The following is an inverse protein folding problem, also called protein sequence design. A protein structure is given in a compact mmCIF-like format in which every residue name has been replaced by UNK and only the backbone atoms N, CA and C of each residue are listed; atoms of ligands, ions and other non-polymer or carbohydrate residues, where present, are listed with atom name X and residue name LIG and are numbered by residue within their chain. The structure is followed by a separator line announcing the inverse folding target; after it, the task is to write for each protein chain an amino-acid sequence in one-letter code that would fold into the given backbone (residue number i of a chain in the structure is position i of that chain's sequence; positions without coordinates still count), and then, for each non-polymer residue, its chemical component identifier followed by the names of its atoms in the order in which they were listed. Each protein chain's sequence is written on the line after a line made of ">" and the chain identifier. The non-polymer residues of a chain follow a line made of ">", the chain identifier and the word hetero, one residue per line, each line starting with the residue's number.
data_IF_410060808803
#
_entry.id   IF_410060808803
#
_cell.length_a   1.000
_cell.length_b   1.000
_cell.length_c   1.000
_cell.angle_alpha   90.00
_cell.angle_beta   90.00
_cell.angle_gamma   90.00
#
_symmetry.space_group_name_H-M   'P 1'
#
loop_
_entity.id
_entity.type
_entity.pdbx_description
1 polymer ?
#
# COMPACT_ATOMS: atom_id res chain seq x y z
N UNK A 1 10.43 -7.29 18.44
CA UNK A 1 10.21 -5.74 18.91
C UNK A 1 8.63 -5.44 19.69
N UNK A 2 7.57 -5.90 19.84
CA UNK A 2 6.22 -5.76 20.34
C UNK A 2 6.64 -6.48 21.44
N UNK A 3 6.75 -7.84 21.93
CA UNK A 3 6.88 -8.95 23.05
C UNK A 3 7.88 -7.86 24.18
N UNK A 4 8.99 -7.45 23.20
CA UNK A 4 10.08 -6.77 24.22
C UNK A 4 10.06 -5.44 24.71
N UNK A 5 8.66 -4.96 23.93
CA UNK A 5 8.03 -3.88 24.37
C UNK A 5 6.87 -3.74 25.60
N UNK A 6 6.63 -5.13 26.16
CA UNK A 6 5.60 -5.27 26.64
C UNK A 6 4.37 -5.66 26.47
N UNK A 7 3.92 -5.82 25.42
CA UNK A 7 2.76 -5.78 24.34
C UNK A 7 2.60 -7.86 24.32
N UNK A 8 1.33 -8.08 24.76
CA UNK A 8 1.08 -9.31 25.36
C UNK A 8 -0.53 -9.67 25.12
N UNK A 9 -0.91 -10.74 26.03
CA UNK A 9 -2.43 -11.06 26.29
C UNK A 9 -3.07 -10.06 26.72
N UNK A 10 -4.09 -9.72 25.94
CA UNK A 10 -5.67 -8.72 26.20
C UNK A 10 -5.58 -7.41 25.62
N UNK A 11 -3.88 -7.03 25.18
CA UNK A 11 -3.24 -5.97 24.46
C UNK A 11 -4.20 -6.21 22.86
N UNK A 12 -4.52 -5.53 22.80
CA UNK A 12 -5.19 -4.57 20.73
C UNK A 12 -3.66 -3.88 20.35
N UNK A 13 -3.38 -4.25 19.25
CA UNK A 13 -2.35 -3.30 18.27
C UNK A 13 -3.75 -3.23 16.99
N UNK A 14 -3.19 -1.88 16.71
CA UNK A 14 -3.68 -1.42 15.74
C UNK A 14 -2.72 -1.45 14.21
N UNK A 15 -3.24 -1.98 13.45
CA UNK A 15 -2.11 -2.38 12.08
C UNK A 15 -2.93 -2.15 11.10
N UNK A 16 -1.92 -1.71 9.69
CA UNK A 16 -2.61 -2.49 8.62
C UNK A 16 -3.46 -3.19 7.86
N UNK A 17 -4.61 -2.84 7.33
CA UNK A 17 -4.95 -4.23 6.30
C UNK A 17 -4.63 -4.39 4.80
N UNK A 18 -3.68 -3.57 3.97
CA UNK A 18 -3.36 -3.34 2.83
C UNK A 18 -2.01 -4.10 2.94
N UNK A 19 -2.13 -5.08 2.85
CA UNK A 19 -0.33 -6.13 2.64
C UNK A 19 0.44 -6.50 3.69
N UNK A 20 1.59 -6.91 4.08
CA UNK A 20 2.04 -6.93 5.66
C UNK A 20 1.83 -7.77 6.36
N UNK A 21 1.08 -9.55 6.15
CA UNK A 21 0.47 -10.27 6.72
C UNK A 21 1.44 -10.43 7.72
N UNK A 22 3.01 -10.41 7.49
CA UNK A 22 3.55 -10.94 9.04
C UNK A 22 3.80 -9.68 9.91
N UNK A 23 3.12 -8.12 9.92
CA UNK A 23 3.25 -7.56 11.08
C UNK A 23 1.86 -8.08 11.85
N UNK A 24 0.79 -7.83 11.42
CA UNK A 24 -0.70 -9.24 12.12
C UNK A 24 -0.07 -10.12 12.86
N UNK A 25 0.58 -11.54 12.01
CA UNK A 25 1.11 -12.37 12.79
C UNK A 25 2.08 -12.52 14.33
N UNK A 26 3.10 -11.28 13.53
CA UNK A 26 3.63 -10.70 14.81
C UNK A 26 3.06 -10.30 16.32
N UNK A 27 1.79 -9.98 15.94
CA UNK A 27 0.62 -9.10 16.69
C UNK A 27 0.34 -10.30 17.37
N UNK A 28 -0.61 -11.71 16.95
CA UNK A 28 -0.91 -12.97 17.30
C UNK A 28 0.00 -13.36 17.91
N UNK A 29 1.44 -13.57 17.43
CA UNK A 29 2.32 -14.55 18.24
C UNK A 29 2.67 -13.77 19.56
N UNK A 30 2.63 -13.01 20.03
CA UNK A 30 2.40 -11.74 21.56
C UNK A 30 1.72 -12.48 22.21
N UNK A 31 0.47 -13.03 21.74
CA UNK A 31 -0.64 -13.06 22.47
C UNK A 31 -1.76 -12.01 22.26
N UNK A 32 -1.73 -10.53 21.90
CA UNK A 32 -2.13 -9.88 21.53
C UNK A 32 -3.31 -9.80 20.43
N UNK A 33 -4.30 -8.68 20.15
CA UNK A 33 -5.51 -9.02 19.15
C UNK A 33 -5.31 -8.02 18.10
N UNK A 34 -4.54 -8.14 16.71
CA UNK A 34 -4.55 -7.84 16.02
C UNK A 34 -6.02 -6.68 15.33
N UNK A 35 -6.09 -5.22 15.41
CA UNK A 35 -7.19 -4.32 15.18
C UNK A 35 -6.52 -3.58 13.85
N UNK A 36 -7.49 -3.72 12.83
CA UNK A 36 -7.59 -2.94 11.42
C UNK A 36 -7.81 -1.63 11.00
N UNK A 37 -7.03 -0.81 10.63
CA UNK A 37 -7.31 0.15 10.70
C UNK A 37 -7.28 0.26 9.03
N UNK A 38 -8.35 0.92 8.46
CA UNK A 38 -7.75 1.67 7.32
C UNK A 38 -7.22 2.36 6.47
N UNK A 39 -6.75 2.54 5.17
CA UNK A 39 -5.69 3.69 4.34
C UNK A 39 -6.09 4.49 4.00
N UNK A 40 -5.06 5.70 3.90
CA UNK A 40 -5.19 6.15 3.40
C UNK A 40 -5.50 6.11 1.42
N UNK A 41 -6.29 6.44 0.84
CA UNK A 41 -6.67 5.91 -0.01
C UNK A 41 -5.78 6.60 -1.64
N UNK A 42 -4.25 7.51 -1.10
CA UNK A 42 -3.28 8.23 -1.81
C UNK A 42 -2.18 7.53 -1.23
N UNK A 43 -1.94 7.48 -0.37
CA UNK A 43 -0.76 6.83 0.14
C UNK A 43 -0.43 5.64 0.22
N UNK A 44 -2.14 4.74 0.63
CA UNK A 44 -1.91 3.87 0.68
C UNK A 44 -1.20 2.96 2.29
N UNK A 45 -0.93 3.84 3.16
CA UNK A 45 -0.57 3.83 4.43
C UNK A 45 -1.52 3.93 5.20
N UNK A 46 -1.30 3.65 6.17
CA UNK A 46 -2.68 3.72 7.71
C UNK A 46 -2.94 5.11 8.08
N UNK A 47 -4.50 5.27 7.62
CA UNK A 47 -4.73 6.52 7.57
C UNK A 47 -5.43 6.96 9.40
N UNK A 48 -4.49 8.08 9.68
CA UNK A 48 -4.10 8.63 11.03
C UNK A 48 -5.84 8.75 11.55
N UNK A 49 -6.75 9.15 10.73
CA UNK A 49 -8.44 9.53 11.53
C UNK A 49 -8.73 7.78 11.68
N UNK A 50 -8.70 6.79 10.87
CA UNK A 50 -8.83 5.64 10.82
C UNK A 50 -8.62 4.76 11.69
N UNK A 51 -7.06 5.67 12.49
CA UNK A 51 -6.30 4.70 13.39
C UNK A 51 -7.29 5.10 14.53
N UNK A 52 -7.19 6.65 14.75
CA UNK A 52 -8.13 7.11 16.05
C UNK A 52 -9.44 6.74 16.41
N UNK A 53 -10.36 6.02 15.13
CA UNK A 53 -11.13 5.16 15.40
C UNK A 53 -11.38 4.23 16.04
N UNK A 54 -10.14 3.52 15.50
CA UNK A 54 -10.04 2.45 16.46
C UNK A 54 -9.41 2.11 17.25
N UNK A 55 -9.31 3.63 18.30
CA UNK A 55 -8.60 3.10 19.86
C UNK A 55 -9.82 3.10 20.47
N UNK A 56 -9.10 1.94 21.64
CA UNK A 56 -9.86 1.23 22.86
C UNK A 56 -9.05 1.28 23.80
N UNK A 57 -10.09 1.21 25.05
CA UNK A 57 -9.03 1.28 26.38
C UNK A 57 -8.42 -0.21 26.69
N UNK A 58 -8.33 -0.88 25.31
CA UNK A 58 -6.98 -2.39 25.30
C UNK A 58 -6.02 -2.11 24.38
N UNK A 59 -5.82 -0.87 23.73
CA UNK A 59 -5.97 -0.18 22.59
C UNK A 59 -4.37 -0.12 23.04
N UNK A 60 -2.92 -0.82 23.06
CA UNK A 60 -1.77 -0.59 23.81
C UNK A 60 -0.64 -0.11 22.74
N UNK A 61 -0.98 -0.35 21.18
CA UNK A 61 0.22 0.62 20.26
C UNK A 61 -0.55 0.23 18.81
N UNK A 62 0.55 0.92 17.76
CA UNK A 62 -0.08 1.07 16.19
C UNK A 62 1.16 0.73 15.71
N UNK A 63 1.00 -0.49 14.78
CA UNK A 63 2.38 -0.57 13.90
C UNK A 63 2.05 -0.04 12.50
N UNK A 64 2.81 1.20 12.53
CA UNK A 64 3.07 1.84 11.15
C UNK A 64 4.06 1.29 10.61
N UNK A 65 3.04 0.73 8.70
CA UNK A 65 3.70 0.56 7.85
C UNK A 65 4.06 1.64 6.63
N UNK A 66 5.04 1.75 6.02
CA UNK A 66 5.21 2.33 4.73
C UNK A 66 5.63 1.43 3.58
N UNK A 67 4.23 2.27 2.79
CA UNK A 67 4.07 1.17 1.89
C UNK A 67 4.35 1.52 0.22
N UNK A 68 5.07 0.29 -0.47
CA UNK A 68 5.64 0.67 -1.77
C UNK A 68 6.84 1.95 -1.89
N UNK A 69 7.13 1.85 -0.70
CA UNK A 69 8.42 3.29 -0.38
C UNK A 69 7.66 4.38 -0.19
N UNK A 70 6.55 4.54 -0.17
CA UNK A 70 5.84 5.94 0.17
C UNK A 70 5.99 5.99 1.86
N UNK A 71 6.58 7.18 2.46
CA UNK A 71 6.70 7.48 4.10
C UNK A 71 5.06 7.07 4.48
N UNK A 72 4.59 6.84 5.47
CA UNK A 72 3.51 7.02 6.17
C UNK A 72 3.56 8.63 6.93
N UNK A 73 2.44 8.84 7.43
CA UNK A 73 2.37 9.86 7.93
C UNK A 73 2.39 10.18 9.63
N UNK A 74 3.98 9.57 9.60
CA UNK A 74 4.59 9.03 10.91
C UNK A 74 4.19 10.19 12.28
N UNK A 75 4.35 11.32 12.13
CA UNK A 75 4.32 12.18 13.00
C UNK A 75 2.98 12.78 13.13
N UNK A 76 2.07 12.24 12.62
CA UNK A 76 0.41 12.38 12.49
C UNK A 76 -0.12 11.21 13.70
N UNK A 77 0.85 10.27 13.18
CA UNK A 77 0.68 9.16 14.33
C UNK A 77 1.18 8.69 15.34
N UNK A 78 2.44 9.71 15.76
CA UNK A 78 2.56 9.68 16.56
C UNK A 78 2.05 10.65 17.60
N UNK A 79 1.05 12.20 17.26
CA UNK A 79 0.65 12.68 18.20
C UNK A 79 -0.89 11.88 18.08
N UNK A 80 -0.95 11.10 17.21
CA UNK A 80 -2.25 10.51 17.89
C UNK A 80 -1.81 9.30 18.89
N UNK A 81 -0.81 8.62 19.11
CA UNK A 81 0.13 8.13 20.21
C UNK A 81 0.14 8.55 21.23
N UNK A 82 0.36 9.75 21.27
CA UNK A 82 0.45 10.68 22.26
C UNK A 82 -0.38 10.99 23.31
N UNK A 83 -1.72 11.66 22.23
CA UNK A 83 -2.44 11.55 22.77
C UNK A 83 -3.63 10.44 23.86
N UNK A 84 -3.39 9.20 23.23
CA UNK A 84 -3.93 8.06 23.73
C UNK A 84 -3.33 7.18 24.50
N UNK A 85 -1.84 7.62 24.38
CA UNK A 85 -0.66 6.72 25.28
C UNK A 85 -0.39 5.79 24.84
N UNK A 86 -0.57 4.77 23.52
CA UNK A 86 0.01 4.38 22.80
C UNK A 86 1.45 4.14 22.14
N UNK A 87 2.04 2.96 22.37
CA UNK A 87 3.00 2.85 21.59
C UNK A 87 3.53 2.70 19.96
N UNK A 88 3.87 3.52 19.38
CA UNK A 88 4.12 3.53 17.65
C UNK A 88 5.20 3.03 17.43
N UNK A 89 5.31 2.44 16.79
CA UNK A 89 5.83 1.17 16.36
C UNK A 89 6.44 1.29 14.50
N UNK A 90 7.42 1.66 13.80
CA UNK A 90 7.77 2.24 12.58
C UNK A 90 8.08 0.90 11.91
N UNK A 91 7.59 0.37 10.99
CA UNK A 91 8.19 -0.89 10.00
C UNK A 91 8.47 -0.41 8.17
N UNK A 92 9.12 -0.14 7.88
CA UNK A 92 9.68 -0.32 6.15
C UNK A 92 9.62 -1.37 5.48
N UNK A 93 9.02 -1.18 4.52
CA UNK A 93 9.73 -2.40 3.71
C UNK A 93 11.11 -2.37 3.28
N UNK A 94 11.60 -3.85 3.13
CA UNK A 94 13.13 -3.90 2.72
C UNK A 94 14.11 -3.06 2.35
N UNK A 95 14.95 -2.11 2.97
CA UNK A 95 15.69 -1.37 2.11
C UNK A 95 16.66 -1.29 0.72
N UNK A 96 16.74 -0.72 -0.42
CA UNK A 96 17.41 -1.03 -1.10
C UNK A 96 18.70 0.02 -1.60
N UNK A 97 19.64 -0.34 -2.22
CA UNK A 97 20.68 0.82 -1.74
C UNK A 97 20.50 1.91 -2.19
N UNK A 98 20.88 3.31 -1.70
CA UNK A 98 20.42 4.49 -2.14
C UNK A 98 20.89 5.07 -3.70
N UNK A 99 21.40 4.38 -4.32
CA UNK A 99 21.86 5.00 -5.60
C UNK A 99 20.63 4.46 -6.53
N UNK A 100 20.32 3.25 -6.07
CA UNK A 100 18.59 2.48 -6.90
C UNK A 100 18.07 3.83 -6.49
N UNK A 101 17.68 3.89 -5.29
CA UNK A 101 16.49 5.16 -4.95
C UNK A 101 16.53 6.18 -6.32
N UNK A 102 17.30 6.77 -6.02
CA UNK A 102 17.80 7.85 -7.30
C UNK A 102 17.52 7.96 -8.80
N UNK A 103 17.97 6.28 -9.20
CA UNK A 103 17.31 5.99 -10.25
C UNK A 103 15.50 5.67 -10.26
N UNK A 104 15.30 5.05 -9.80
CA UNK A 104 13.56 4.56 -9.12
C UNK A 104 13.01 6.15 -9.53
N UNK A 105 13.24 6.90 -8.35
CA UNK A 105 12.56 8.10 -8.60
C UNK A 105 12.73 9.02 -10.28
N UNK A 106 13.73 8.52 -10.53
CA UNK A 106 14.05 9.52 -12.30
C UNK A 106 12.89 8.82 -13.23
N UNK A 107 13.00 7.23 -13.22
CA UNK A 107 12.15 6.26 -13.75
C UNK A 107 10.28 6.45 -13.73
N UNK A 108 10.23 6.94 -12.21
CA UNK A 108 8.86 7.24 -11.73
C UNK A 108 8.45 8.34 -12.45
N UNK A 109 9.30 9.80 -12.47
CA UNK A 109 9.24 10.95 -12.55
C UNK A 109 8.57 10.85 -14.35
N UNK A 110 9.45 9.72 -15.26
CA UNK A 110 9.26 9.62 -16.22
C UNK A 110 7.76 9.36 -16.56
N UNK A 111 7.03 7.97 -15.88
CA UNK A 111 6.22 7.76 -16.27
C UNK A 111 4.81 8.69 -15.55
N UNK A 112 5.24 9.40 -14.22
CA UNK A 112 4.01 10.18 -14.04
C UNK A 112 3.71 11.72 -15.03
N UNK A 113 4.75 11.95 -15.60
CA UNK A 113 4.59 13.02 -16.68
C UNK A 113 3.74 12.39 -17.99
N UNK A 114 3.72 11.24 -18.18
CA UNK A 114 3.13 10.53 -19.52
C UNK A 114 2.38 9.45 -19.41
N UNK A 115 2.14 8.78 -18.10
CA UNK A 115 0.91 7.96 -17.58
C UNK A 115 -0.52 8.41 -18.03
N UNK A 116 -1.06 8.40 -18.59
CA UNK A 116 -2.89 8.85 -18.90
C UNK A 116 -3.83 8.04 -18.44
N UNK A 117 -3.63 6.52 -18.61
CA UNK A 117 -4.73 5.70 -18.88
C UNK A 117 -4.72 4.97 -17.47
N UNK A 118 -4.42 5.13 -16.34
CA UNK A 118 -3.99 4.83 -15.06
C UNK A 118 -3.96 6.18 -14.18
N UNK A 119 -4.00 5.92 -13.01
CA UNK A 119 -4.12 7.06 -11.91
C UNK A 119 -2.86 6.62 -10.92
N UNK A 120 -1.53 7.79 -11.23
CA UNK A 120 -0.67 7.22 -11.07
C UNK A 120 -0.09 7.62 -9.56
N UNK A 121 0.52 7.14 -8.75
CA UNK A 121 1.32 7.68 -7.12
C UNK A 121 1.15 9.19 -7.39
N UNK A 122 1.00 9.92 -6.66
CA UNK A 122 1.08 11.15 -5.74
C UNK A 122 2.28 11.21 -5.45
N UNK A 123 2.94 12.62 -6.13
CA UNK A 123 4.23 12.77 -5.99
C UNK A 123 4.20 13.32 -3.96
N UNK A 124 4.98 13.21 -3.90
CA UNK A 124 5.64 13.26 -1.99
C UNK A 124 6.86 13.45 -1.56
N UNK A 125 7.61 13.86 -0.91
CA UNK A 125 9.56 14.16 -0.20
C UNK A 125 9.45 12.47 0.20
N UNK A 126 10.57 11.71 -0.06
CA UNK A 126 10.91 10.84 0.38
C UNK A 126 10.55 9.48 -0.28
N UNK A 127 9.33 9.82 -1.30
CA UNK A 127 8.87 8.25 -1.85
C UNK A 127 9.99 7.82 -2.77
N UNK A 128 10.36 6.65 -2.34
CA UNK A 128 11.24 5.61 -2.73
C UNK A 128 11.42 4.91 -4.25
N UNK A 129 10.39 4.37 -4.48
CA UNK A 129 9.39 3.58 -5.30
C UNK A 129 10.09 2.26 -5.51
N UNK A 130 9.69 1.62 -4.04
CA UNK A 130 10.11 0.48 -4.28
C UNK A 130 8.93 -0.80 -5.51
N UNK A 131 7.84 0.22 -5.07
CA UNK A 131 6.70 -0.52 -6.29
C UNK A 131 5.87 0.74 -6.54
N UNK A 132 5.86 1.11 -7.85
CA UNK A 132 5.14 2.05 -8.72
C UNK A 132 3.65 1.20 -9.00
N UNK A 133 2.92 2.33 -7.88
CA UNK A 133 1.68 1.56 -7.52
C UNK A 133 0.32 2.42 -8.37
N UNK A 134 0.08 1.53 -9.64
CA UNK A 134 -0.99 2.89 -10.48
C UNK A 134 -2.67 2.28 -9.72
N UNK A 135 -2.96 3.04 -9.76
CA UNK A 135 -4.52 2.64 -9.87
C UNK A 135 -5.49 3.04 -11.52
N UNK A 136 -6.13 1.26 -11.40
CA UNK A 136 -6.67 1.25 -12.70
C UNK A 136 -8.04 1.17 -13.02
N UNK A 137 -8.77 2.43 -13.52
CA UNK A 137 -9.90 2.95 -13.90
C UNK A 137 -10.73 1.79 -13.87
N UNK A 138 -11.98 2.11 -13.68
CA UNK A 138 -13.32 1.16 -13.92
C UNK A 138 -13.49 0.85 -12.87
N UNK A 139 -14.36 0.02 -12.44
CA UNK A 139 -15.25 -1.28 -11.58
C UNK A 139 -13.87 -0.97 -10.34
N UNK A 140 -13.06 -1.82 -10.81
CA UNK A 140 -12.14 -2.83 -9.55
C UNK A 140 -12.08 -4.42 -10.33
N UNK A 141 -12.02 -5.16 -9.17
CA UNK A 141 -12.00 -6.31 -10.43
C UNK A 141 -13.67 -6.52 -11.24
N UNK A 142 -14.29 -7.11 -12.48
CA UNK A 142 -12.63 -7.64 -12.99
C UNK A 142 -11.49 -6.70 -13.67
N UNK A 143 -12.06 -5.66 -13.80
CA UNK A 143 -11.42 -4.51 -15.01
C UNK A 143 -10.24 -4.29 -14.63
N UNK A 144 -9.53 -3.95 -13.68
CA UNK A 144 -8.00 -4.36 -12.95
C UNK A 144 -7.54 -5.65 -13.79
N UNK A 145 -8.14 -7.22 -13.45
CA UNK A 145 -7.56 -8.38 -13.98
C UNK A 145 -7.09 -8.10 -15.34
N UNK A 146 -8.72 -7.72 -16.21
CA UNK A 146 -8.31 -7.67 -17.68
C UNK A 146 -7.24 -6.56 -17.94
N UNK A 147 -7.21 -5.54 -17.12
CA UNK A 147 -5.90 -4.96 -17.70
C UNK A 147 -4.72 -5.39 -17.77
N UNK A 148 -4.75 -5.74 -16.64
CA UNK A 148 -3.19 -6.43 -16.12
C UNK A 148 -3.07 -7.58 -17.24
N UNK A 149 -3.84 -8.79 -17.77
CA UNK A 149 -3.73 -9.49 -18.67
C UNK A 149 -3.61 -8.88 -20.12
N UNK A 150 -3.83 -7.78 -20.53
CA UNK A 150 -3.86 -7.09 -21.58
C UNK A 150 -2.27 -6.50 -21.84
N UNK A 151 -1.97 -5.87 -20.36
CA UNK A 151 -0.26 -5.64 -20.55
C UNK A 151 0.43 -6.53 -20.74
N UNK A 152 0.58 -7.90 -19.82
CA UNK A 152 1.12 -8.37 -20.23
C UNK A 152 1.73 -9.18 -21.86
N UNK A 153 0.42 -9.06 -21.96
CA UNK A 153 0.03 -9.45 -23.76
C UNK A 153 1.04 -8.77 -24.59
N UNK A 154 1.28 -7.19 -24.05
CA UNK A 154 1.88 -6.45 -24.64
C UNK A 154 3.12 -6.27 -24.56
N UNK A 155 3.41 -7.14 -23.76
CA UNK A 155 5.30 -7.15 -23.43
C UNK A 155 5.56 -6.69 -22.21
N UNK A 156 4.59 -5.62 -21.33
CA UNK A 156 4.76 -5.22 -19.97
C UNK A 156 4.49 -5.63 -19.02
N UNK A 157 5.45 -6.08 -17.94
CA UNK A 157 5.39 -6.63 -16.68
C UNK A 157 4.42 -6.03 -15.74
N UNK A 158 4.02 -6.69 -15.02
CA UNK A 158 2.64 -6.18 -14.20
C UNK A 158 2.27 -6.93 -12.72
N UNK A 159 2.22 -6.53 -11.74
CA UNK A 159 2.03 -7.71 -10.73
C UNK A 159 0.48 -6.50 -9.94
N UNK A 160 -0.21 -7.47 -9.10
CA UNK A 160 -1.03 -7.28 -8.45
C UNK A 160 -0.68 -6.85 -6.84
N UNK A 161 -0.38 -5.72 -6.24
CA UNK A 161 0.79 -5.65 -5.22
C UNK A 161 0.36 -6.56 -4.09
N UNK A 162 -1.54 -6.11 -3.86
CA UNK A 162 -1.50 -7.23 -2.62
C UNK A 162 -2.93 -7.72 -2.99
N UNK A 163 -3.43 -8.78 -3.29
CA UNK A 163 -4.17 -9.86 -3.48
C UNK A 163 -5.46 -9.99 -2.77
N UNK A 164 -5.40 -9.92 -1.45
CA UNK A 164 -6.34 -10.23 -0.30
C UNK A 164 -5.44 -9.40 0.73
N UNK A 165 -6.36 -8.61 1.10
CA UNK A 165 -5.99 -7.95 2.48
C UNK A 165 -6.22 -9.00 3.63
N UNK A 166 -5.61 -8.05 4.27
CA UNK A 166 -4.96 -9.49 5.53
C UNK A 166 -6.43 -9.78 6.80
N UNK A 167 -7.03 -8.77 6.92
CA UNK A 167 -8.66 -9.13 7.71
C UNK A 167 -9.62 -9.87 6.58
N UNK A 168 -9.05 -10.57 5.41
CA UNK A 168 -9.92 -11.72 4.74
C UNK A 168 -9.02 -13.06 4.97
N UNK A 169 -7.40 -12.71 4.98
CA UNK A 169 -6.79 -13.84 4.84
C UNK A 169 -7.08 -14.98 6.27
N UNK A 170 -7.48 -16.19 5.73
CA UNK A 170 -7.62 -17.63 6.83
C UNK A 170 -6.51 -17.12 7.78
N UNK A 171 -6.86 -17.46 9.28
CA UNK A 171 -6.55 -17.00 10.38
C UNK A 171 -6.44 -15.98 10.85
N UNK A 172 -6.73 -14.69 9.68
CA UNK A 172 -6.53 -13.60 10.23
C UNK A 172 -7.75 -12.54 9.60
N UNK A 173 -9.24 -13.19 9.89
CA UNK A 173 -10.23 -12.76 9.34
C UNK A 173 -10.99 -11.91 10.41
N UNK A 174 -11.56 -10.79 9.91
CA UNK A 174 -11.86 -9.76 10.77
C UNK A 174 -13.45 -9.62 10.31
N UNK A 175 -14.29 -9.47 10.94
CA UNK A 175 -15.94 -9.03 10.38
C UNK A 175 -15.36 -7.11 10.64
N UNK A 176 -14.88 -6.57 9.62
CA UNK A 176 -14.30 -5.03 10.08
C UNK A 176 -14.90 -4.32 8.45
N UNK A 177 -15.25 -3.22 8.32
CA UNK A 177 -15.71 -2.52 7.29
C UNK A 177 -13.84 -1.33 6.67
N UNK A 178 -13.56 -1.86 5.83
CA UNK A 178 -12.21 -1.19 5.67
C UNK A 178 -12.62 -1.06 3.93
N UNK A 179 -13.39 -0.20 3.42
CA UNK A 179 -13.80 0.33 2.53
C UNK A 179 -12.47 0.56 1.47
N UNK A 180 -11.28 1.50 2.25
CA UNK A 180 -10.58 1.37 1.02
C UNK A 180 -9.93 0.85 1.07
N UNK A 181 -9.12 0.04 1.70
CA UNK A 181 -8.49 -1.21 1.38
C UNK A 181 -9.12 -2.22 0.72
N UNK A 182 -10.43 -2.45 0.50
CA UNK A 182 -10.57 -3.27 -0.34
C UNK A 182 -11.06 -3.04 -1.47
N UNK A 183 -11.30 -1.45 -1.69
CA UNK A 183 -11.16 -0.78 -3.18
C UNK A 183 -9.27 -0.32 -3.76
N UNK A 184 -8.20 -0.07 -3.12
CA UNK A 184 -7.08 -0.42 -3.02
C UNK A 184 -6.77 -1.92 -3.55
N UNK A 185 -7.45 -3.29 -3.02
CA UNK A 185 -7.30 -4.30 -3.49
C UNK A 185 -7.43 -4.79 -5.25
N UNK A 186 -8.46 -4.00 -5.12
CA UNK A 186 -9.46 -4.31 -6.67
C UNK A 186 -9.05 -3.72 -7.42
N UNK A 187 -8.68 -2.41 -7.13
CA UNK A 187 -8.15 -1.16 -8.36
C UNK A 187 -6.64 -1.30 -8.60
N UNK A 188 -5.65 -1.35 -7.74
CA UNK A 188 -4.10 -1.34 -7.77
C UNK A 188 -3.70 -2.27 -8.66
N UNK A 189 -2.61 -1.81 -9.33
CA UNK A 189 -1.56 -2.42 -9.93
C UNK A 189 -0.17 -1.68 -9.72
N UNK A 190 0.65 -2.80 -9.81
CA UNK A 190 2.25 -2.57 -9.71
C UNK A 190 2.70 -2.36 -11.27
N UNK A 191 3.48 -1.51 -11.31
CA UNK A 191 4.40 -1.59 -12.85
C UNK A 191 5.55 -1.36 -12.61
N UNK A 192 6.57 -2.04 -14.03
CA UNK A 192 7.71 -1.66 -13.33
C UNK A 192 8.53 -0.15 -13.43
N UNK A 193 9.02 -0.18 -12.28
CA UNK A 193 10.15 1.30 -12.51
C UNK A 193 11.68 1.08 -11.76
N UNK A 194 12.01 -0.62 -11.79
CA UNK A 194 13.46 -1.05 -11.16
C UNK A 194 14.62 0.30 -12.42
N UNK A 195 15.78 0.16 -11.56
CA UNK A 195 17.07 1.24 -11.69
C UNK A 195 17.41 0.99 -13.06
N UNK A 196 17.14 -0.31 -13.65
CA UNK A 196 17.58 -0.48 -14.65
C UNK A 196 16.59 -0.19 -16.12
N UNK A 197 15.25 -0.19 -15.82
CA UNK A 197 14.72 0.16 -16.48
C UNK A 197 14.62 1.21 -17.57
N UNK A 198 15.14 0.70 -19.41
CA UNK A 198 15.30 1.49 -20.40
C UNK A 198 13.91 2.64 -20.38
N UNK A 199 14.76 3.50 -20.93
CA UNK A 199 13.31 4.95 -22.14
C UNK A 199 12.25 4.30 -23.37
N UNK A 200 12.99 3.06 -23.64
CA UNK A 200 12.00 2.23 -24.55
C UNK A 200 11.56 1.03 -23.68
N UNK A 201 11.84 0.77 -22.52
CA UNK A 201 10.74 -0.29 -21.68
C UNK A 201 10.10 1.28 -21.32
N UNK A 202 10.02 1.61 -20.72
CA UNK A 202 9.04 2.97 -20.31
C UNK A 202 7.86 3.84 -21.35
N UNK A 203 8.69 3.63 -22.50
CA UNK A 203 7.95 4.14 -23.55
C UNK A 203 6.65 2.88 -23.95
N UNK A 204 7.31 1.82 -23.85
CA UNK A 204 6.22 0.53 -23.68
C UNK A 204 5.04 0.88 -22.88
N UNK A 205 5.51 1.00 -21.50
CA UNK A 205 4.75 1.25 -20.33
C UNK A 205 3.66 1.72 -20.43
N UNK A 206 4.41 3.33 -20.99
CA UNK A 206 3.50 4.50 -21.19
C UNK A 206 2.40 4.29 -22.74
N UNK A 207 3.15 3.59 -23.63
CA UNK A 207 1.83 3.24 -24.74
C UNK A 207 0.94 2.21 -24.13
N UNK A 208 1.41 0.83 -24.14
CA UNK A 208 0.34 0.35 -22.98
C UNK A 208 -0.42 0.61 -22.65
N UNK A 209 -0.06 1.46 -21.39
CA UNK A 209 -0.82 1.77 -20.44
C UNK A 209 -1.63 2.77 -21.03
N UNK A 210 -1.79 3.74 -21.61
CA UNK A 210 -2.62 4.69 -22.64
C UNK A 210 -3.76 4.58 -23.61
N UNK A 211 -3.35 3.37 -24.33
CA UNK A 211 -4.21 2.66 -25.30
C UNK A 211 -5.33 1.87 -24.38
N UNK A 212 -4.80 1.20 -23.12
CA UNK A 212 -6.01 0.59 -22.64
C UNK A 212 -7.31 1.58 -21.56
N UNK A 213 -6.17 2.24 -21.19
CA UNK A 213 -7.01 3.17 -20.35
C UNK A 213 -8.07 3.87 -20.84
N UNK A 214 -7.55 4.38 -22.45
CA UNK A 214 -9.13 5.04 -22.93
C UNK A 214 -10.16 4.17 -23.39
N UNK A 215 -9.91 2.57 -23.10
CA UNK A 215 -10.85 1.36 -23.24
C UNK A 215 -12.07 1.30 -22.05
N UNK A 216 -11.80 1.83 -20.82
CA UNK A 216 -12.16 1.59 -19.22
C UNK A 216 -12.88 3.11 -18.69
N UNK A 217 -13.12 3.74 -19.47
CA UNK A 217 -13.77 5.05 -19.17
C UNK A 217 -14.98 4.49 -18.40
N UNK A 218 -14.96 4.86 -16.67
CA UNK A 218 -16.26 4.49 -16.69
C UNK A 218 -17.84 4.65 -17.32
N UNK A 219 -18.67 3.61 -17.29
CA UNK A 219 -19.51 4.06 -17.71
C UNK A 219 -20.72 5.45 -16.65
N UNK A 220 -20.77 6.40 -17.12
CA UNK A 220 -21.56 7.45 -16.97
C UNK A 220 -23.29 6.87 -16.68
#
# INVERSE_FOLDING_TARGET
>A
MLGAAGIGIGDEVIVPAFGNIEVAEAVTLTGATPVFADIDPATYCLDPVAVEAMVSPQTAAVVVVHRFGRPADVAVLHEVGQRHGLLVLEQGESETPYAEVAQRRERAAYLDRRLRGVRTPEACGGHTYQQYVVRVPGNGRPDRDAFARALRAKGVECRVPVKTPVHRVPGLRRDVCLPETERAADETLSLPVDASLTKREMNRIVSACNALGGLLQPAF
#
